data_IF_728108940883
#
_entry.id   IF_728108940883
#
_cell.length_a   1.000
_cell.length_b   1.000
_cell.length_c   1.000
_cell.angle_alpha   90.00
_cell.angle_beta   90.00
_cell.angle_gamma   90.00
#
_symmetry.space_group_name_H-M   'P 1'
#
loop_
_entity.id
_entity.type
_entity.pdbx_description
1 polymer ?
#
# COMPACT_ATOMS: atom_id res chain seq x y z
N UNK A 1 2.22 12.72 29.34
CA UNK A 1 3.66 11.59 29.21
C UNK A 1 3.56 11.47 27.68
N UNK A 2 4.85 11.57 27.46
CA UNK A 2 5.98 11.93 26.09
C UNK A 2 5.62 10.52 24.95
N UNK A 3 5.29 10.56 24.41
CA UNK A 3 5.33 9.26 23.34
C UNK A 3 6.85 9.44 22.60
N UNK A 4 7.81 8.72 22.69
CA UNK A 4 8.76 8.31 22.00
C UNK A 4 8.75 7.41 20.95
N UNK A 5 9.10 7.67 20.07
CA UNK A 5 8.97 6.79 18.69
C UNK A 5 10.37 6.34 18.45
N UNK A 6 10.96 5.18 18.31
CA UNK A 6 12.91 4.67 17.88
C UNK A 6 12.26 3.47 16.67
N UNK A 7 13.48 3.39 16.20
CA UNK A 7 13.74 1.81 15.95
C UNK A 7 13.93 0.88 16.97
N UNK A 8 13.20 -0.55 16.63
CA UNK A 8 13.41 -2.02 17.43
C UNK A 8 14.95 -1.83 17.29
N UNK A 9 14.79 -2.56 18.44
CA UNK A 9 16.34 -2.89 19.29
C UNK A 9 16.10 -4.79 19.54
N UNK A 10 17.22 -5.79 19.02
CA UNK A 10 16.98 -6.95 20.10
C UNK A 10 16.14 -7.06 21.37
N UNK A 11 16.54 -5.86 22.01
CA UNK A 11 15.97 -6.29 23.55
C UNK A 11 14.88 -6.25 23.75
N UNK A 12 14.10 -5.50 22.38
CA UNK A 12 12.49 -5.06 22.61
C UNK A 12 11.75 -6.26 22.44
N UNK A 13 12.57 -7.37 22.13
CA UNK A 13 11.46 -8.75 21.61
C UNK A 13 10.35 -9.24 22.28
N UNK A 14 10.95 -8.89 24.05
CA UNK A 14 9.97 -9.51 25.04
C UNK A 14 8.32 -8.76 25.34
N UNK A 15 9.05 -6.88 24.98
CA UNK A 15 7.86 -6.03 24.84
C UNK A 15 7.28 -6.24 23.25
N UNK A 16 7.52 -6.35 22.42
CA UNK A 16 6.73 -6.72 21.40
C UNK A 16 6.11 -8.02 21.30
N UNK A 17 6.25 -9.31 22.15
CA UNK A 17 5.45 -10.51 22.12
C UNK A 17 4.44 -9.47 23.04
N UNK A 18 4.31 -9.02 24.25
CA UNK A 18 3.37 -8.80 25.28
C UNK A 18 2.40 -7.59 24.25
N UNK A 19 3.32 -7.04 23.61
CA UNK A 19 2.13 -5.72 23.09
C UNK A 19 1.17 -6.21 21.28
N UNK A 20 1.73 -7.68 20.93
CA UNK A 20 1.00 -8.35 19.86
C UNK A 20 -0.08 -9.30 20.59
N UNK A 21 0.22 -9.68 21.76
CA UNK A 21 -1.10 -10.16 22.58
C UNK A 21 -1.80 -9.13 23.11
N UNK A 22 -1.41 -7.82 23.06
CA UNK A 22 -2.67 -6.74 23.74
C UNK A 22 -3.40 -6.83 22.31
N UNK A 23 -2.84 -5.61 21.23
CA UNK A 23 -3.40 -5.46 19.90
C UNK A 23 -4.32 -6.42 19.55
N UNK A 24 -3.48 -7.78 19.33
CA UNK A 24 -4.90 -8.93 19.06
C UNK A 24 -6.16 -9.32 19.90
N UNK A 25 -5.78 -8.82 21.23
CA UNK A 25 -6.83 -9.11 21.72
C UNK A 25 -7.96 -7.93 21.88
N UNK A 26 -7.25 -6.57 21.29
CA UNK A 26 -8.25 -5.44 21.18
C UNK A 26 -8.62 -5.31 19.52
N UNK A 27 -8.48 -6.12 18.58
CA UNK A 27 -9.23 -5.60 17.15
C UNK A 27 -9.22 -7.26 16.45
N UNK A 28 -9.79 -6.88 15.59
CA UNK A 28 -10.19 -8.36 14.47
C UNK A 28 -9.05 -7.48 13.43
N UNK A 29 -8.59 -6.60 13.31
CA UNK A 29 -8.12 -5.74 11.84
C UNK A 29 -6.55 -6.27 11.44
N UNK A 30 -5.96 -7.72 12.55
CA UNK A 30 -4.82 -7.77 12.63
C UNK A 30 -5.08 -8.85 11.62
N UNK A 31 -3.24 -9.79 11.57
CA UNK A 31 -3.36 -10.92 10.87
C UNK A 31 -3.53 -12.10 11.82
N UNK A 32 -3.68 -11.72 13.41
CA UNK A 32 -3.55 -12.60 14.65
C UNK A 32 -4.31 -11.82 15.92
N UNK A 33 -4.69 -13.23 16.59
CA UNK A 33 -5.58 -12.67 17.54
C UNK A 33 -5.01 -12.07 18.76
N UNK A 34 -5.71 -13.18 19.82
CA UNK A 34 -5.22 -12.33 21.51
C UNK A 34 -4.13 -13.29 21.46
N UNK A 35 -3.74 -14.47 20.82
CA UNK A 35 -2.54 -15.32 20.65
C UNK A 35 -1.14 -14.20 20.50
N UNK A 36 -1.44 -13.22 20.18
CA UNK A 36 -0.12 -12.29 19.32
C UNK A 36 0.15 -13.45 18.25
N UNK A 37 1.60 -13.35 17.83
CA UNK A 37 2.26 -13.60 17.22
C UNK A 37 2.77 -14.53 17.56
N UNK A 38 3.19 -15.17 18.60
CA UNK A 38 2.71 -17.05 18.83
C UNK A 38 4.27 -17.24 18.91
N UNK A 39 5.62 -16.16 18.78
CA UNK A 39 6.54 -16.76 19.11
C UNK A 39 7.22 -16.63 20.18
N UNK A 40 8.23 -17.18 20.88
CA UNK A 40 9.07 -16.63 21.57
C UNK A 40 10.20 -15.43 21.42
N UNK A 41 10.78 -14.91 22.72
CA UNK A 41 11.63 -13.77 22.48
C UNK A 41 12.79 -14.45 21.51
N UNK A 42 12.95 -15.46 21.62
CA UNK A 42 14.26 -15.43 20.82
C UNK A 42 14.40 -15.57 19.34
N UNK A 43 13.02 -15.95 18.78
CA UNK A 43 12.18 -16.05 17.40
C UNK A 43 12.05 -14.52 17.32
N UNK A 44 11.96 -13.89 18.03
CA UNK A 44 11.31 -12.37 17.93
C UNK A 44 12.92 -11.35 18.05
N UNK A 45 13.86 -11.72 18.55
CA UNK A 45 15.23 -10.99 18.66
C UNK A 45 16.42 -11.67 17.21
N UNK A 46 15.84 -12.71 16.86
CA UNK A 46 15.95 -12.87 15.39
C UNK A 46 15.54 -12.43 14.17
N UNK A 47 14.29 -11.84 14.09
CA UNK A 47 13.30 -11.27 13.52
C UNK A 47 13.84 -10.11 13.48
N UNK A 48 13.99 -9.29 14.44
CA UNK A 48 14.10 -7.65 14.58
C UNK A 48 15.59 -7.97 13.99
N UNK A 49 16.48 -8.28 13.98
CA UNK A 49 18.21 -8.75 13.49
C UNK A 49 18.12 -8.93 12.05
N UNK A 50 16.78 -9.49 12.05
CA UNK A 50 17.05 -9.73 10.29
C UNK A 50 16.27 -8.43 9.70
N UNK A 51 15.57 -7.82 9.93
CA UNK A 51 14.83 -6.42 9.70
C UNK A 51 16.14 -5.35 9.39
N UNK A 52 16.52 -5.40 10.99
CA UNK A 52 17.93 -4.04 10.86
C UNK A 52 18.65 -4.81 10.26
N UNK A 53 18.77 -5.87 9.34
CA UNK A 53 20.19 -6.39 8.45
C UNK A 53 19.73 -5.60 7.39
N UNK A 54 18.76 -5.50 7.02
CA UNK A 54 18.08 -5.09 5.56
C UNK A 54 18.01 -3.78 5.45
N UNK A 55 18.71 -3.11 4.58
CA UNK A 55 19.40 -1.37 4.33
C UNK A 55 17.28 -1.16 3.93
N UNK A 56 16.70 -2.02 3.43
CA UNK A 56 15.04 -1.65 2.95
C UNK A 56 14.22 -2.01 3.93
N UNK A 57 14.39 -2.35 4.91
CA UNK A 57 13.52 -2.93 5.98
C UNK A 57 13.86 -1.92 7.58
N UNK A 58 12.90 -1.55 8.18
CA UNK A 58 12.85 -1.54 8.83
C UNK A 58 11.19 -1.26 10.17
N UNK A 59 11.96 -1.25 11.28
CA UNK A 59 10.75 -1.19 12.48
C UNK A 59 10.94 -0.22 13.41
N UNK A 60 9.66 0.57 13.74
CA UNK A 60 9.56 1.20 14.85
C UNK A 60 9.06 1.06 15.49
N UNK A 61 8.86 1.44 16.78
CA UNK A 61 8.36 1.15 18.11
C UNK A 61 7.51 2.90 18.49
N UNK A 62 6.41 2.93 18.83
CA UNK A 62 5.98 3.98 19.92
C UNK A 62 5.96 3.39 21.44
N UNK A 63 6.88 3.98 22.15
CA UNK A 63 6.87 3.80 23.78
C UNK A 63 6.26 5.33 24.15
N UNK A 64 5.67 4.57 25.22
CA UNK A 64 4.94 5.51 26.50
C UNK A 64 5.19 4.57 27.73
N UNK A 65 6.10 5.13 28.06
CA UNK A 65 6.54 4.84 29.65
C UNK A 65 7.74 3.28 29.34
N UNK A 66 6.98 2.56 29.35
CA UNK A 66 8.02 1.36 29.40
C UNK A 66 7.42 0.20 28.67
N UNK A 67 6.05 0.94 27.78
CA UNK A 67 5.68 -0.46 27.09
C UNK A 67 5.29 0.21 25.82
N UNK A 68 5.61 -0.59 24.58
CA UNK A 68 5.49 -0.54 23.26
C UNK A 68 3.18 -0.12 23.09
N UNK A 69 3.44 0.96 22.61
CA UNK A 69 1.32 1.53 22.38
C UNK A 69 1.71 1.62 20.65
N UNK A 70 2.70 1.50 20.19
CA UNK A 70 2.35 1.70 18.78
C UNK A 70 3.84 0.52 18.10
N UNK A 71 3.39 -0.20 16.84
CA UNK A 71 4.59 -0.26 15.99
C UNK A 71 4.14 -0.23 14.31
N UNK A 72 5.15 0.16 13.88
CA UNK A 72 4.75 0.29 12.45
C UNK A 72 6.55 -0.22 11.51
N UNK A 73 6.17 -0.90 10.59
CA UNK A 73 7.08 -1.63 9.46
C UNK A 73 7.50 -1.73 8.01
N UNK A 74 8.53 -1.11 7.63
CA UNK A 74 8.69 -1.43 6.34
C UNK A 74 9.05 -2.62 6.19
N UNK A 75 8.75 -3.24 5.03
CA UNK A 75 9.70 -4.91 4.72
C UNK A 75 10.04 -4.59 2.97
N UNK A 76 11.28 -4.19 2.97
CA UNK A 76 11.98 -4.44 1.41
C UNK A 76 11.47 -5.64 0.70
N UNK A 77 10.96 -5.37 -0.54
CA UNK A 77 10.93 -6.27 -1.38
C UNK A 77 12.10 -7.02 -2.09
N UNK A 78 12.75 -8.05 -2.70
CA UNK A 78 13.69 -8.80 -2.78
C UNK A 78 13.72 -8.61 -4.72
N UNK A 79 14.91 -8.65 -5.35
CA UNK A 79 15.48 -8.69 -6.65
C UNK A 79 14.42 -7.59 -7.68
N UNK A 80 14.00 -8.48 -8.70
CA UNK A 80 12.97 -6.92 -9.59
C UNK A 80 12.21 -6.36 -8.95
N UNK A 81 11.30 -6.52 -7.75
CA UNK A 81 11.00 -6.10 -6.80
C UNK A 81 11.48 -5.00 -6.03
N UNK A 82 12.93 -4.94 -6.21
CA UNK A 82 13.52 -4.37 -4.79
C UNK A 82 13.39 -2.91 -4.73
N UNK A 83 12.52 -2.06 -5.75
CA UNK A 83 11.98 -0.55 -5.80
C UNK A 83 10.95 -0.84 -4.67
N UNK A 84 10.08 -1.55 -4.51
CA UNK A 84 9.19 -1.71 -3.36
C UNK A 84 8.90 -2.45 -2.26
N UNK A 85 7.94 -2.10 -1.50
CA UNK A 85 8.22 -1.82 -0.19
C UNK A 85 6.72 -2.45 0.70
N UNK A 86 6.53 -3.52 1.37
CA UNK A 86 5.61 -3.59 2.17
C UNK A 86 5.66 -2.85 3.59
N UNK A 87 3.73 -2.03 3.96
CA UNK A 87 4.00 -1.78 5.31
C UNK A 87 2.80 -2.48 6.03
N UNK A 88 3.23 -2.56 7.58
CA UNK A 88 2.49 -2.75 8.24
C UNK A 88 1.67 -1.95 9.47
N UNK A 89 1.24 -1.44 10.10
CA UNK A 89 1.06 -0.72 11.03
C UNK A 89 0.08 -1.48 12.11
N UNK A 90 0.14 -1.38 13.65
CA UNK A 90 -1.03 -1.25 14.60
C UNK A 90 -0.88 -0.58 15.63
N UNK A 91 -1.81 0.24 16.58
CA UNK A 91 -1.78 0.80 17.55
C UNK A 91 -2.78 0.67 18.78
N UNK A 92 -2.05 0.49 19.77
CA UNK A 92 -3.10 0.15 21.29
C UNK A 92 -4.44 0.61 21.42
N UNK A 93 -5.89 0.06 21.39
CA UNK A 93 -6.64 0.90 21.30
C UNK A 93 -7.07 2.18 21.86
N UNK A 94 -6.14 2.03 23.73
CA UNK A 94 -6.16 3.06 24.50
C UNK A 94 -5.62 4.65 23.34
N UNK A 95 -4.52 4.37 22.52
CA UNK A 95 -3.74 5.63 21.96
C UNK A 95 -4.42 5.71 20.73
N UNK A 96 -5.45 5.19 20.45
CA UNK A 96 -6.26 5.54 18.73
C UNK A 96 -6.62 7.06 19.05
N UNK A 97 -7.01 8.19 17.74
CA UNK A 97 -7.01 9.07 17.99
C UNK A 97 -5.73 10.04 18.53
N UNK A 98 -4.86 10.03 18.98
CA UNK A 98 -3.64 10.51 19.64
C UNK A 98 -2.47 10.79 18.47
N UNK A 99 -2.49 10.35 17.20
CA UNK A 99 -2.06 11.01 16.30
C UNK A 99 -0.57 10.01 16.16
N UNK A 100 -1.04 9.03 17.21
CA UNK A 100 0.69 7.70 16.97
C UNK A 100 0.91 7.28 15.43
N UNK A 101 -0.39 6.68 15.15
CA UNK A 101 -0.37 6.06 13.93
C UNK A 101 -0.03 7.05 12.47
N UNK A 102 -0.31 8.14 12.52
CA UNK A 102 0.00 9.22 11.47
C UNK A 102 1.40 9.75 11.39
N UNK A 103 2.72 9.45 13.11
CA UNK A 103 4.08 9.84 13.27
C UNK A 103 4.80 8.36 12.85
N UNK A 104 4.05 7.38 13.09
CA UNK A 104 4.73 5.77 12.72
C UNK A 104 5.05 5.76 11.12
N UNK A 105 3.74 5.96 10.13
CA UNK A 105 3.99 6.29 9.00
C UNK A 105 4.45 7.21 7.94
N UNK A 106 4.45 8.54 8.79
CA UNK A 106 5.57 9.41 8.53
C UNK A 106 7.07 8.90 8.22
N UNK A 107 7.18 8.25 9.49
CA UNK A 107 8.53 7.79 9.39
C UNK A 107 8.88 7.11 8.55
N UNK A 108 7.75 5.89 8.45
CA UNK A 108 8.31 4.82 7.29
C UNK A 108 8.58 5.02 5.84
N UNK A 109 7.56 6.38 5.74
CA UNK A 109 7.76 7.28 4.55
C UNK A 109 8.56 7.79 4.13
N UNK A 110 9.48 8.29 5.35
CA UNK A 110 11.02 8.91 5.29
C UNK A 110 11.54 8.09 5.12
N UNK A 111 11.99 6.92 5.78
CA UNK A 111 12.69 5.92 6.16
C UNK A 111 12.93 5.03 3.93
N UNK A 112 11.57 5.24 3.75
CA UNK A 112 11.43 4.83 2.19
C UNK A 112 12.31 5.53 1.46
N UNK A 113 11.74 6.95 1.30
CA UNK A 113 12.26 7.79 0.55
C UNK A 113 14.15 7.59 0.29
N UNK A 114 14.35 7.84 1.98
CA UNK A 114 15.86 7.91 2.20
C UNK A 114 16.43 6.50 1.68
N UNK A 115 16.03 5.17 1.67
CA UNK A 115 16.29 4.17 1.09
C UNK A 115 16.21 3.59 -0.58
N UNK A 116 15.43 4.46 -1.04
CA UNK A 116 15.62 3.88 -2.50
C UNK A 116 13.79 3.05 -2.48
N UNK A 117 13.32 3.30 -2.02
CA UNK A 117 11.75 2.38 -2.31
C UNK A 117 10.96 3.96 -2.62
N UNK A 118 10.41 3.05 -3.70
CA UNK A 118 9.49 3.94 -5.11
C UNK A 118 8.19 3.27 -4.58
N UNK A 119 7.72 2.20 -3.77
CA UNK A 119 6.26 2.02 -3.88
C UNK A 119 6.19 1.55 -2.38
N UNK A 120 5.63 1.62 -1.75
CA UNK A 120 4.51 1.19 -0.61
C UNK A 120 3.61 0.56 -0.79
N UNK A 121 3.31 -0.99 -0.52
CA UNK A 121 2.02 -1.61 -0.75
C UNK A 121 1.68 -1.67 1.00
N UNK A 122 0.22 -1.72 0.77
CA UNK A 122 -0.54 -2.24 1.69
C UNK A 122 -1.71 -3.47 1.86
N UNK A 123 -1.88 -3.85 2.60
CA UNK A 123 -3.36 -4.47 2.80
C UNK A 123 -4.02 -4.15 3.86
N UNK A 124 -5.35 -4.00 3.66
CA UNK A 124 -6.12 -3.89 4.90
C UNK A 124 -7.73 -3.87 4.92
N UNK A 125 -8.06 -4.80 5.75
CA UNK A 125 -9.10 -4.84 5.96
C UNK A 125 -10.25 -3.91 5.32
N UNK A 126 -11.66 -4.57 4.30
CA UNK A 126 -12.26 -3.63 3.06
C UNK A 126 -13.35 -2.50 4.53
N UNK A 127 -13.73 -3.20 5.79
CA UNK A 127 -14.24 -2.40 6.65
C UNK A 127 -13.23 -1.30 7.76
N UNK A 128 -12.14 -1.40 7.87
CA UNK A 128 -11.07 -0.57 8.76
C UNK A 128 -11.20 0.72 7.79
N UNK A 129 -12.12 1.07 8.09
CA UNK A 129 -12.56 2.62 7.69
C UNK A 129 -11.52 3.61 8.14
N UNK A 130 -11.04 3.62 9.33
CA UNK A 130 -10.06 4.09 10.56
C UNK A 130 -8.50 3.91 9.57
N UNK A 131 -8.11 3.05 9.14
CA UNK A 131 -6.98 2.54 8.65
C UNK A 131 -6.69 3.08 7.22
N UNK A 132 -8.14 2.86 6.97
CA UNK A 132 -8.03 3.47 4.94
C UNK A 132 -8.02 4.57 4.99
N UNK A 133 -8.70 5.55 5.90
CA UNK A 133 -8.68 7.34 6.31
C UNK A 133 -7.82 7.27 6.34
N UNK A 134 -6.68 6.85 7.17
CA UNK A 134 -5.55 7.27 7.30
C UNK A 134 -4.10 7.68 6.26
N UNK A 135 -4.60 5.93 5.76
CA UNK A 135 -3.90 5.56 4.33
C UNK A 135 -3.93 6.49 3.14
N UNK A 136 -5.48 6.93 3.04
CA UNK A 136 -5.96 8.29 1.99
C UNK A 136 -5.42 9.21 2.27
N UNK A 137 -5.08 9.89 3.76
CA UNK A 137 -4.75 11.17 3.94
C UNK A 137 -3.10 11.01 3.97
N UNK A 138 -2.38 10.34 3.87
CA UNK A 138 -0.81 10.12 3.59
C UNK A 138 -1.02 9.83 1.84
N UNK A 139 -1.60 9.70 1.07
CA UNK A 139 -1.42 9.58 -0.60
C UNK A 139 -1.88 7.95 -0.76
N UNK A 140 -1.89 7.41 -0.23
CA UNK A 140 -2.30 5.75 -0.61
C UNK A 140 -3.47 5.35 -1.52
N UNK A 141 -3.33 5.13 -2.17
CA UNK A 141 -4.73 4.85 -3.52
C UNK A 141 -4.78 3.52 -3.51
N UNK A 142 -6.05 3.19 -3.19
CA UNK A 142 -6.68 1.64 -3.55
C UNK A 142 -6.64 1.40 -5.17
N UNK A 143 -6.48 0.05 -5.39
CA UNK A 143 -5.67 -0.56 -6.78
C UNK A 143 -6.67 -1.86 -6.93
N UNK A 144 -7.37 -2.30 -5.63
CA UNK A 144 -8.09 -3.43 -5.64
C UNK A 144 -8.54 -3.88 -4.25
N UNK A 145 -9.39 -5.30 -4.88
CA UNK A 145 -9.78 -5.85 -3.38
C UNK A 145 -9.58 -7.06 -3.45
N UNK A 146 -9.20 -8.04 -2.89
CA UNK A 146 -9.16 -9.61 -2.22
C UNK A 146 -10.32 -10.13 -1.78
N UNK A 147 -10.93 -10.79 -2.26
CA UNK A 147 -12.40 -11.43 -1.51
C UNK A 147 -11.77 -12.74 -0.65
N UNK A 148 -12.30 -12.89 0.52
CA UNK A 148 -11.74 -13.64 1.32
C UNK A 148 -10.40 -13.57 2.18
N UNK A 149 -10.11 -12.70 2.22
CA UNK A 149 -8.56 -12.68 2.80
C UNK A 149 -8.39 -13.11 3.90
N UNK A 150 -9.10 -13.33 4.58
CA UNK A 150 -8.97 -13.49 6.38
C UNK A 150 -10.54 -14.12 6.24
N UNK A 151 -10.11 -15.12 7.35
CA UNK A 151 -11.04 -15.76 8.07
C UNK A 151 -11.49 -15.76 9.78
N UNK A 152 -12.66 -14.99 10.22
CA UNK A 152 -12.14 -14.69 11.22
C UNK A 152 -14.00 -15.40 11.94
N UNK A 153 -13.82 -16.06 12.85
CA UNK A 153 -15.24 -16.59 13.39
C UNK A 153 -16.00 -17.40 12.62
N UNK A 154 -15.32 -18.06 11.51
CA UNK A 154 -16.16 -18.84 10.07
C UNK A 154 -16.92 -17.46 9.20
N UNK A 155 -16.40 -16.38 9.56
CA UNK A 155 -16.82 -15.22 8.37
C UNK A 155 -15.86 -15.00 7.30
N UNK A 156 -15.65 -14.81 6.16
CA UNK A 156 -14.78 -14.40 5.58
C UNK A 156 -14.76 -12.77 4.86
N UNK A 157 -13.24 -12.20 5.27
CA UNK A 157 -13.40 -11.11 5.39
C UNK A 157 -12.50 -10.47 4.50
N UNK A 158 -13.13 -9.59 3.38
CA UNK A 158 -11.93 -9.40 2.41
C UNK A 158 -11.11 -7.64 2.75
N UNK A 159 -9.68 -7.70 1.90
CA UNK A 159 -8.96 -6.57 1.98
C UNK A 159 -8.83 -5.62 0.82
N UNK A 160 -8.83 -4.17 1.36
CA UNK A 160 -8.56 -3.35 0.26
C UNK A 160 -6.95 -3.60 0.45
N UNK A 161 -6.32 -3.72 -0.87
CA UNK A 161 -4.72 -3.27 -1.30
C UNK A 161 -5.06 -1.95 -1.87
N UNK A 162 -3.40 -1.57 -0.92
CA UNK A 162 -3.34 -0.18 -1.43
C UNK A 162 -1.72 0.21 -1.95
N UNK A 163 -1.54 1.03 -2.68
CA UNK A 163 -0.13 1.63 -2.41
C UNK A 163 0.20 3.07 -2.55
N UNK A 164 1.41 3.51 -1.98
CA UNK A 164 1.79 5.02 -2.24
C UNK A 164 2.79 4.80 -3.10
N UNK A 165 3.14 5.76 -4.29
CA UNK A 165 3.93 5.89 -4.96
C UNK A 165 4.41 7.09 -4.82
N UNK A 166 6.14 7.09 -4.28
CA UNK A 166 7.12 7.98 -3.65
C UNK A 166 7.89 8.27 -5.42
N UNK A 167 7.55 8.02 -6.20
CA UNK A 167 8.50 8.48 -7.38
C UNK A 167 8.07 9.90 -7.30
N UNK A 168 9.23 10.97 -7.80
CA UNK A 168 8.96 11.78 -7.95
C UNK A 168 7.84 12.32 -8.97
N UNK A 169 6.66 13.55 -8.73
CA UNK A 169 6.04 13.78 -9.79
C UNK A 169 6.54 14.50 -10.53
N UNK A 170 7.59 14.30 -11.12
CA UNK A 170 8.28 15.48 -12.27
C UNK A 170 7.91 13.64 -13.46
N UNK A 171 8.05 12.97 -13.21
CA UNK A 171 8.03 11.60 -14.62
C UNK A 171 6.45 11.73 -14.61
N UNK A 172 5.52 11.76 -13.40
CA UNK A 172 4.04 11.29 -13.30
C UNK A 172 3.49 13.03 -14.51
N UNK A 173 4.08 13.83 -14.37
CA UNK A 173 3.43 15.43 -14.73
C UNK A 173 4.02 15.22 -15.99
N UNK A 174 5.20 15.53 -16.06
CA UNK A 174 5.74 15.14 -17.69
C UNK A 174 4.96 13.98 -18.79
N UNK A 175 4.59 12.66 -17.96
CA UNK A 175 3.61 11.74 -18.93
C UNK A 175 1.96 12.02 -19.01
N UNK A 176 1.62 12.56 -17.66
CA UNK A 176 0.47 13.28 -18.31
C UNK A 176 0.22 14.65 -19.01
N UNK A 177 1.40 15.40 -19.11
CA UNK A 177 1.56 16.65 -19.69
C UNK A 177 1.98 16.15 -21.63
N UNK A 178 2.19 14.73 -21.51
CA UNK A 178 2.82 14.02 -22.84
C UNK A 178 1.04 13.33 -23.54
N UNK A 179 0.41 12.90 -22.61
CA UNK A 179 -0.87 12.02 -22.77
C UNK A 179 -1.64 13.17 -23.35
N UNK A 180 -1.30 14.22 -22.25
CA UNK A 180 -2.91 15.72 -22.79
C UNK A 180 -2.53 16.02 -24.10
N UNK A 181 -1.41 16.62 -24.11
CA UNK A 181 -0.36 16.59 -25.88
C UNK A 181 -0.85 15.69 -26.59
N UNK A 182 -1.36 14.47 -26.60
CA UNK A 182 -1.56 13.14 -27.83
C UNK A 182 -2.56 13.19 -27.48
N UNK A 183 -3.67 13.37 -26.91
CA UNK A 183 -4.95 13.37 -26.58
C UNK A 183 -5.44 14.97 -27.47
N UNK A 184 -4.86 15.63 -27.18
CA UNK A 184 -4.84 17.22 -27.76
C UNK A 184 -4.69 17.44 -29.69
N UNK A 185 -3.85 16.82 -30.30
CA UNK A 185 -3.36 15.97 -31.20
C UNK A 185 -4.44 14.98 -32.36
N UNK A 186 -5.07 14.05 -30.76
CA UNK A 186 -5.96 12.98 -31.76
C UNK A 186 -7.04 14.09 -31.73
N UNK A 187 -7.55 14.91 -31.05
CA UNK A 187 -8.73 15.94 -31.19
C UNK A 187 -8.30 16.75 -32.58
N UNK A 188 -7.91 17.15 -32.27
CA UNK A 188 -7.18 18.08 -33.98
C UNK A 188 -7.37 17.29 -35.40
N UNK A 189 -7.38 15.94 -34.91
CA UNK A 189 -6.57 14.98 -36.13
C UNK A 189 -7.62 14.27 -36.66
N UNK A 190 -9.07 14.37 -35.71
CA UNK A 190 -10.40 13.70 -35.52
C UNK A 190 -10.98 14.94 -36.54
N UNK A 191 -11.13 15.67 -36.49
CA UNK A 191 -11.61 16.55 -37.74
C UNK A 191 -11.45 16.82 -39.22
N UNK A 192 -10.34 15.56 -39.26
CA UNK A 192 -9.37 15.57 -40.73
C UNK A 192 -9.43 13.99 -41.22
N UNK A 193 -10.21 13.00 -40.32
CA UNK A 193 -10.22 11.43 -40.54
C UNK A 193 -11.37 11.06 -40.04
N UNK A 194 -12.93 11.64 -40.60
CA UNK A 194 -13.75 10.82 -40.79
C UNK A 194 -13.89 9.20 -41.14
N UNK A 195 -13.48 8.47 -40.11
CA UNK A 195 -13.39 7.05 -40.48
C UNK A 195 -14.94 6.72 -41.17
N UNK A 196 -15.96 6.99 -40.26
CA UNK A 196 -17.40 6.80 -40.89
C UNK A 196 -17.59 6.98 -42.33
N UNK A 197 -17.57 8.21 -43.14
CA UNK A 197 -17.62 7.89 -44.22
C UNK A 197 -16.60 7.38 -45.13
N UNK A 198 -15.39 7.76 -45.01
CA UNK A 198 -14.75 6.61 -46.03
C UNK A 198 -15.12 4.99 -45.52
N UNK A 199 -15.32 4.60 -44.75
CA UNK A 199 -15.68 3.48 -44.56
C UNK A 199 -17.28 3.21 -45.08
N UNK A 200 -18.08 4.60 -45.15
CA UNK A 200 -19.56 4.07 -46.10
C UNK A 200 -19.12 4.55 -47.56
N UNK A 201 -18.13 5.08 -47.86
CA UNK A 201 -17.82 5.47 -49.45
C UNK A 201 -17.30 4.06 -50.23
N UNK A 202 -16.21 3.31 -49.28
CA UNK A 202 -15.70 1.85 -49.19
C UNK A 202 -17.08 0.92 -49.62
N UNK A 203 -17.84 0.60 -48.45
CA UNK A 203 -18.71 -0.07 -49.13
C UNK A 203 -19.79 0.15 -50.11
N UNK A 204 -19.72 1.57 -50.44
CA UNK A 204 -20.79 2.02 -51.41
C UNK A 204 -19.89 1.95 -53.13
N UNK A 205 -18.93 1.81 -52.97
CA UNK A 205 -18.00 1.77 -53.80
C UNK A 205 -17.96 -0.21 -54.26
N UNK A 206 -18.22 -1.18 -53.18
CA UNK A 206 -18.20 -2.32 -53.33
C UNK A 206 -19.50 -3.21 -54.01
N UNK A 207 -20.68 -2.35 -53.61
CA UNK A 207 -21.85 -2.40 -54.26
C UNK A 207 -22.15 -1.85 -55.57
N UNK A 208 -21.86 -0.91 -56.23
CA UNK A 208 -21.61 -0.55 -57.73
C UNK A 208 -21.09 -1.64 -58.44
N UNK A 209 -20.27 -2.60 -58.35
CA UNK A 209 -19.46 -3.58 -59.02
C UNK A 209 -20.62 -4.78 -58.42
N UNK A 210 -21.43 -4.94 -59.37
CA UNK A 210 -22.09 -5.79 -60.07
C UNK A 210 -22.04 -6.14 -61.61
N UNK A 211 -21.43 -7.36 -62.06
CA UNK A 211 -21.06 -7.92 -63.13
C UNK A 211 -23.11 -7.97 -63.41
N UNK A 212 -23.47 -7.32 -64.96
CA UNK A 212 -24.74 -7.58 -65.45
C UNK A 212 -23.77 -8.76 -66.23
N UNK A 213 -24.76 -10.31 -65.80
CA UNK A 213 -24.23 -11.35 -66.25
C UNK A 213 -25.38 -11.64 -67.42
N UNK A 214 -24.76 -11.36 -68.63
CA UNK A 214 -26.26 -12.23 -70.19
C UNK A 214 -25.66 -13.66 -69.68
#
# INVERSE_FOLDING_TARGET
VDIIIREARTEDAAKLIEYTKLVGAQTDNLSFGKEGIGDTPEVEKEFIKRINSDPKSVMYFAWKNDDIVGCANISGMKRRMSHRANFAISVAKSEWGCGIGSVLLEKCISFAKDNGIEIINLDTRSDNIRAISLYKKFGFVKIGRMPAFSKINGEYIDADLMYLDLREKSNNRRKMEAFERLEAIRRENKDEVDFNKEREEAINKKHQIQPQSQ
#
